data_IF_108888187211
#
_entry.id   IF_108888187211
#
_cell.length_a   1.000
_cell.length_b   1.000
_cell.length_c   1.000
_cell.angle_alpha   90.00
_cell.angle_beta   90.00
_cell.angle_gamma   90.00
#
_symmetry.space_group_name_H-M   'P 1'
#
loop_
_entity.id
_entity.type
_entity.pdbx_description
1 polymer ?
#
# COMPACT_ATOMS: atom_id res chain seq x y z
N UNK A 1 -7.75 14.52 12.85
CA UNK A 1 -6.46 13.57 11.98
C UNK A 1 -5.63 14.54 11.42
N UNK A 2 -5.46 15.52 10.67
CA UNK A 2 -4.65 16.38 9.82
C UNK A 2 -3.34 16.27 11.11
N UNK A 3 -3.67 17.49 12.07
CA UNK A 3 -2.58 17.73 12.84
C UNK A 3 -1.83 16.22 13.31
N UNK A 4 -2.31 15.30 13.92
CA UNK A 4 -1.59 13.95 14.15
C UNK A 4 -0.84 13.64 12.77
N UNK A 5 -1.29 13.70 11.94
CA UNK A 5 -0.33 12.99 10.65
C UNK A 5 0.66 14.10 10.49
N UNK A 6 0.39 14.99 10.66
CA UNK A 6 1.78 16.39 10.14
C UNK A 6 2.80 16.00 11.71
N UNK A 7 1.55 15.89 12.76
CA UNK A 7 2.91 15.53 13.74
C UNK A 7 4.23 14.16 13.19
N UNK A 8 3.31 13.52 12.64
CA UNK A 8 4.56 12.24 12.38
C UNK A 8 5.71 12.78 11.60
N UNK A 9 5.19 14.29 10.02
CA UNK A 9 6.30 15.32 9.82
C UNK A 9 7.15 15.49 10.68
N UNK A 10 6.81 16.32 11.62
CA UNK A 10 7.43 17.26 12.30
C UNK A 10 8.50 16.71 13.24
N UNK A 11 8.22 15.48 13.45
CA UNK A 11 9.06 14.49 14.37
C UNK A 11 10.55 13.70 13.31
N UNK A 12 10.00 13.61 12.03
CA UNK A 12 10.94 12.85 10.94
C UNK A 12 11.97 14.58 10.96
N UNK A 13 11.17 15.55 10.28
CA UNK A 13 11.95 16.73 9.45
C UNK A 13 11.50 18.20 10.22
N UNK A 14 12.30 19.39 10.26
CA UNK A 14 11.87 20.72 10.73
C UNK A 14 10.95 21.37 9.66
N UNK A 15 10.33 21.71 9.65
CA UNK A 15 9.22 22.44 8.38
C UNK A 15 9.38 23.54 8.19
N UNK A 16 9.94 24.10 9.12
CA UNK A 16 10.79 25.58 9.00
C UNK A 16 12.30 25.22 7.62
N UNK A 17 12.63 24.46 7.33
CA UNK A 17 13.79 24.29 6.40
C UNK A 17 13.33 23.77 5.07
N UNK A 18 11.86 23.97 5.05
CA UNK A 18 11.34 22.96 3.56
C UNK A 18 10.63 24.28 3.05
N UNK A 19 10.24 24.63 2.12
CA UNK A 19 9.14 24.64 1.40
C UNK A 19 7.87 23.65 1.06
N UNK A 20 6.98 23.93 2.28
CA UNK A 20 5.75 23.55 1.95
C UNK A 20 4.78 23.65 1.34
N UNK A 21 4.44 22.21 0.84
CA UNK A 21 3.39 22.46 -0.51
C UNK A 21 2.54 21.58 0.25
N UNK A 22 0.49 21.95 0.35
CA UNK A 22 0.01 21.02 0.10
C UNK A 22 -1.16 20.67 -1.38
N UNK A 23 -1.03 20.10 -1.88
CA UNK A 23 -1.45 19.98 -3.24
C UNK A 23 -2.75 19.51 -3.53
N UNK A 24 -3.60 19.76 -2.86
CA UNK A 24 -4.96 19.62 -3.16
C UNK A 24 -5.69 20.01 -1.43
N UNK A 25 -5.47 21.08 -1.33
CA UNK A 25 -5.94 21.46 -0.11
C UNK A 25 -7.20 21.89 0.58
N UNK A 26 -8.39 21.93 -0.48
CA UNK A 26 -9.78 21.81 -0.23
C UNK A 26 -9.84 23.23 0.76
N UNK A 27 -10.24 22.85 2.26
CA UNK A 27 -10.31 23.88 3.31
C UNK A 27 -9.15 23.96 3.85
N UNK A 28 -7.62 23.69 3.70
CA UNK A 28 -6.51 24.06 4.13
C UNK A 28 -6.34 23.21 5.17
N UNK A 29 -6.51 21.89 5.75
CA UNK A 29 -6.66 20.89 6.69
C UNK A 29 -4.79 20.75 6.91
N UNK A 30 -4.33 20.60 6.01
CA UNK A 30 -2.57 20.12 6.22
C UNK A 30 -2.08 21.73 6.25
N UNK A 31 -2.11 22.81 5.25
CA UNK A 31 -1.82 23.99 4.83
C UNK A 31 -2.07 25.07 6.29
N UNK A 32 -3.19 24.58 7.25
CA UNK A 32 -2.98 25.72 8.38
C UNK A 32 -2.00 25.37 9.25
N UNK A 33 -1.32 24.21 9.36
CA UNK A 33 -0.85 23.48 10.12
C UNK A 33 0.67 23.88 10.01
N UNK A 34 1.10 24.50 8.70
CA UNK A 34 2.52 24.62 8.26
C UNK A 34 2.96 25.95 8.23
N UNK A 35 4.35 26.62 8.23
CA UNK A 35 4.65 27.64 8.64
C UNK A 35 4.52 28.27 7.45
N UNK A 36 4.28 29.94 8.37
CA UNK A 36 3.91 30.79 7.05
C UNK A 36 5.50 30.81 6.01
N UNK A 37 4.45 31.26 4.64
CA UNK A 37 5.15 31.06 3.56
C UNK A 37 5.11 29.71 2.94
N UNK A 38 4.33 28.72 3.57
CA UNK A 38 3.95 27.61 3.02
C UNK A 38 2.86 27.81 1.54
N UNK A 39 2.68 26.86 0.80
CA UNK A 39 1.99 26.90 -0.27
C UNK A 39 0.54 25.90 -0.25
N UNK A 40 -0.45 26.27 -0.43
CA UNK A 40 -2.01 25.24 -0.64
C UNK A 40 -2.46 25.87 -2.17
N UNK A 41 -2.64 24.98 -2.40
CA UNK A 41 -2.84 24.56 -3.84
C UNK A 41 -4.05 23.89 -4.08
N UNK A 42 -5.10 24.19 -4.94
CA UNK A 42 -6.60 23.18 -4.88
C UNK A 42 -7.26 23.85 -6.54
N UNK A 43 -7.96 22.89 -6.97
CA UNK A 43 -8.52 22.93 -8.29
C UNK A 43 -9.80 23.59 -7.87
N UNK A 44 -10.05 23.68 -6.73
CA UNK A 44 -11.65 24.42 -6.52
C UNK A 44 -11.56 24.91 -4.68
N UNK A 45 -10.32 26.12 -4.55
CA UNK A 45 -10.24 26.16 -3.18
C UNK A 45 -11.32 26.13 -1.99
N UNK A 46 -11.66 25.93 -1.01
CA UNK A 46 -12.28 25.96 -0.07
C UNK A 46 -12.10 26.76 1.45
N UNK A 47 -10.68 27.61 1.39
CA UNK A 47 -10.01 27.85 2.58
C UNK A 47 -9.62 28.99 1.98
N UNK A 48 -9.38 30.18 2.80
CA UNK A 48 -8.95 31.53 2.58
C UNK A 48 -7.06 31.36 2.58
N UNK A 49 -6.18 31.63 1.35
CA UNK A 49 -4.84 32.15 0.95
C UNK A 49 -4.66 30.47 0.30
N UNK A 50 -5.51 29.87 -0.17
CA UNK A 50 -5.07 28.78 -0.63
C UNK A 50 -5.26 29.11 -2.19
N UNK A 51 -4.10 28.90 -3.31
CA UNK A 51 -4.49 29.48 -4.53
C UNK A 51 -5.03 28.27 -5.22
N UNK A 52 -5.84 28.74 -6.23
CA UNK A 52 -6.66 28.23 -7.10
C UNK A 52 -5.64 27.92 -8.73
N UNK A 53 -5.56 26.20 -8.16
CA UNK A 53 -4.80 26.05 -9.99
C UNK A 53 -4.86 24.76 -9.60
N UNK A 54 -4.60 23.46 -10.65
CA UNK A 54 -4.41 22.43 -11.22
C UNK A 54 -2.38 22.22 -10.47
N UNK A 55 -2.67 21.56 -9.20
CA UNK A 55 -1.57 20.74 -8.93
C UNK A 55 -0.98 19.85 -10.13
N UNK A 56 -1.37 19.16 -10.56
CA UNK A 56 -0.85 18.82 -11.84
C UNK A 56 -0.07 19.11 -12.84
N UNK A 57 -0.13 20.67 -13.04
CA UNK A 57 0.20 21.46 -13.94
C UNK A 57 1.21 22.37 -13.16
N UNK A 58 0.83 23.07 -11.84
CA UNK A 58 1.60 23.53 -11.02
C UNK A 58 3.50 22.76 -10.82
N UNK A 59 4.23 23.70 -11.29
CA UNK A 59 5.69 23.78 -10.74
C UNK A 59 5.99 24.84 -9.55
N UNK A 60 6.50 23.91 -8.41
CA UNK A 60 7.17 24.77 -7.12
C UNK A 60 8.92 24.80 -7.61
N UNK A 61 9.09 26.05 -7.58
CA UNK A 61 10.10 26.46 -7.49
C UNK A 61 10.90 27.19 -6.32
N UNK A 62 11.85 26.69 -5.73
CA UNK A 62 12.13 26.75 -4.49
C UNK A 62 13.41 26.96 -4.18
N UNK A 63 14.22 27.77 -3.81
CA UNK A 63 15.87 27.56 -3.26
C UNK A 63 15.78 26.47 -1.60
N UNK A 64 14.70 26.04 -1.27
CA UNK A 64 14.93 25.35 0.06
C UNK A 64 14.45 24.31 -0.70
N UNK A 65 14.24 22.91 -0.06
CA UNK A 65 14.09 21.64 -0.10
C UNK A 65 12.48 21.69 0.11
N UNK A 66 11.84 20.60 -1.23
CA UNK A 66 10.37 21.13 -1.17
C UNK A 66 10.02 19.83 -0.55
N UNK A 67 8.82 20.01 0.72
CA UNK A 67 8.15 19.19 1.20
C UNK A 67 6.12 19.10 0.83
N UNK A 68 5.87 18.06 0.18
CA UNK A 68 4.57 17.95 -0.25
C UNK A 68 3.20 16.91 0.61
N UNK A 69 3.07 17.55 1.41
CA UNK A 69 1.96 16.81 2.71
C UNK A 69 0.37 17.08 1.98
N UNK A 70 -0.26 15.99 2.13
CA UNK A 70 -1.64 16.51 1.84
C UNK A 70 -2.52 14.80 1.84
N UNK A 71 -4.01 15.27 1.66
CA UNK A 71 -4.35 14.13 1.10
C UNK A 71 -5.02 14.16 0.04
N UNK A 72 -4.16 13.71 -1.61
CA UNK A 72 -4.30 13.77 -2.65
C UNK A 72 -5.70 12.81 -3.17
N UNK A 73 -6.93 13.37 -4.05
CA UNK A 73 -7.65 12.46 -4.13
C UNK A 73 -7.53 11.51 -4.67
N UNK A 74 -8.42 10.08 -4.46
CA UNK A 74 -7.90 9.00 -4.46
C UNK A 74 -8.11 8.79 -6.19
N UNK A 75 -9.38 8.81 -7.04
CA UNK A 75 -9.63 8.26 -8.31
C UNK A 75 -10.17 7.20 -8.18
N UNK A 76 -10.25 6.45 -9.32
CA UNK A 76 -10.25 4.77 -9.93
C UNK A 76 -9.07 4.14 -9.54
N UNK A 77 -9.45 3.70 -8.97
CA UNK A 77 -8.29 2.54 -8.97
C UNK A 77 -6.69 2.99 -8.30
N UNK A 78 -7.18 4.00 -7.06
CA UNK A 78 -5.96 4.86 -7.02
C UNK A 78 -4.84 5.74 -8.00
N UNK A 79 -5.49 5.57 -9.11
CA UNK A 79 -5.03 6.38 -10.19
C UNK A 79 -4.53 7.94 -10.08
N UNK A 80 -5.46 8.95 -9.18
CA UNK A 80 -5.26 10.13 -9.11
C UNK A 80 -4.31 10.14 -8.20
N UNK A 81 -4.44 9.56 -7.02
CA UNK A 81 -2.93 9.25 -5.65
C UNK A 81 -1.56 9.11 -6.56
N UNK A 82 -1.51 8.12 -7.45
CA UNK A 82 -0.49 7.92 -8.44
C UNK A 82 -0.01 9.16 -8.94
N UNK A 83 -0.63 9.58 -9.88
CA UNK A 83 -0.21 10.57 -10.42
C UNK A 83 0.16 12.31 -9.63
N UNK A 84 -0.80 11.83 -8.66
CA UNK A 84 -0.24 13.29 -7.68
C UNK A 84 0.81 12.73 -6.97
N UNK A 85 1.32 12.03 -6.77
CA UNK A 85 2.99 11.30 -5.86
C UNK A 85 3.89 11.30 -6.96
N UNK A 86 3.30 11.17 -8.37
CA UNK A 86 4.53 11.12 -9.41
C UNK A 86 5.20 12.43 -9.60
N UNK A 87 4.11 13.59 -9.61
CA UNK A 87 4.12 14.97 -10.02
C UNK A 87 4.92 15.38 -8.33
N UNK A 88 4.23 15.15 -7.82
CA UNK A 88 5.37 15.55 -6.33
C UNK A 88 6.48 14.87 -6.67
N UNK A 89 6.83 14.05 -7.26
CA UNK A 89 8.32 13.39 -7.14
C UNK A 89 9.18 14.01 -8.58
N UNK A 90 8.50 14.66 -8.64
CA UNK A 90 9.31 15.75 -9.73
C UNK A 90 10.36 16.71 -8.89
N UNK A 91 9.39 17.77 -8.28
CA UNK A 91 10.16 18.36 -7.12
C UNK A 91 9.94 18.65 -5.94
N UNK A 92 9.77 17.29 -5.18
CA UNK A 92 9.77 17.08 -4.03
C UNK A 92 11.02 16.42 -3.16
N UNK A 93 11.65 16.74 -1.82
CA UNK A 93 12.59 15.85 -1.38
C UNK A 93 11.89 15.23 -0.79
N UNK A 94 10.95 15.63 0.00
CA UNK A 94 9.42 14.70 0.88
C UNK A 94 8.54 14.16 0.57
N UNK A 95 7.59 13.59 0.35
CA UNK A 95 6.28 13.37 0.26
C UNK A 95 5.38 13.20 1.34
N UNK A 96 4.48 13.43 1.72
CA UNK A 96 3.79 12.83 3.30
C UNK A 96 2.24 13.15 2.70
N UNK A 97 1.32 11.56 2.06
CA UNK A 97 0.38 11.50 1.87
C UNK A 97 -0.61 10.98 2.61
N UNK A 98 -1.94 11.44 2.52
CA UNK A 98 -3.13 9.87 2.88
C UNK A 98 -3.45 9.66 1.35
N UNK A 99 -3.15 8.15 1.77
CA UNK A 99 -3.10 7.37 0.77
C UNK A 99 -4.19 6.46 0.55
N UNK A 100 -4.64 5.76 -0.95
CA UNK A 100 -5.83 4.47 -0.53
C UNK A 100 -4.60 3.83 -0.03
N UNK A 101 -5.22 2.83 0.85
CA UNK A 101 -4.35 1.64 1.49
C UNK A 101 -4.03 0.29 0.08
N UNK A 102 -4.11 0.68 -0.91
CA UNK A 102 -3.62 -0.01 -2.22
C UNK A 102 -2.08 -0.04 -2.01
N UNK A 103 -1.69 1.51 -1.96
CA UNK A 103 -0.28 2.07 -1.78
C UNK A 103 0.50 1.04 -0.97
N UNK A 104 0.14 0.13 -0.21
CA UNK A 104 0.69 -0.85 0.66
C UNK A 104 1.28 -2.20 -0.30
N UNK A 105 0.37 -2.16 -1.60
CA UNK A 105 0.81 -3.19 -2.22
C UNK A 105 2.43 -3.05 -3.07
N UNK A 106 3.21 -4.09 -2.46
CA UNK A 106 4.08 -4.28 -3.43
C UNK A 106 4.45 -3.61 -5.03
N UNK A 107 3.73 -4.33 -5.65
CA UNK A 107 3.47 -4.22 -6.61
C UNK A 107 3.12 -2.97 -7.63
N UNK A 108 2.42 -1.73 -6.70
CA UNK A 108 2.03 -0.09 -6.85
C UNK A 108 3.29 0.54 -6.34
N UNK A 109 3.90 -0.17 -5.26
CA UNK A 109 5.13 0.39 -5.01
C UNK A 109 6.15 0.40 -5.73
N UNK A 110 6.34 -0.36 -6.68
CA UNK A 110 7.41 -0.57 -7.54
C UNK A 110 6.81 0.37 -8.48
N UNK A 111 5.79 0.85 -8.91
CA UNK A 111 5.85 1.93 -10.16
C UNK A 111 6.02 3.17 -9.60
N UNK A 112 6.04 3.80 -8.18
CA UNK A 112 6.33 4.79 -7.68
C UNK A 112 7.81 5.27 -8.23
N UNK A 113 8.69 6.53 -8.02
CA UNK A 113 9.61 6.70 -8.80
C UNK A 113 10.30 6.18 -7.39
N UNK A 114 11.49 5.65 -8.18
CA UNK A 114 12.26 4.33 -7.03
C UNK A 114 13.62 5.47 -6.42
N UNK A 115 13.42 6.83 -6.55
CA UNK A 115 14.58 7.56 -5.68
C UNK A 115 13.60 8.43 -4.34
N UNK A 116 12.66 7.99 -3.89
CA UNK A 116 11.50 7.61 -2.75
C UNK A 116 11.42 6.73 -2.32
N UNK A 117 11.94 6.76 -0.21
CA UNK A 117 12.05 5.57 0.21
C UNK A 117 11.15 6.18 1.13
N UNK A 118 10.23 4.77 1.63
CA UNK A 118 9.12 4.75 2.30
C UNK A 118 9.49 4.80 3.72
N UNK A 119 9.65 5.98 4.59
CA UNK A 119 10.13 6.09 5.72
C UNK A 119 9.01 6.13 7.15
N UNK A 120 8.27 5.82 7.05
CA UNK A 120 7.17 5.98 7.73
C UNK A 120 6.00 5.57 7.43
N UNK A 121 4.68 4.61 7.88
CA UNK A 121 4.00 4.03 7.42
C UNK A 121 2.86 3.98 8.36
N UNK A 122 1.52 4.84 8.68
CA UNK A 122 0.33 4.42 9.86
C UNK A 122 -0.68 4.45 8.94
N UNK A 123 -1.66 3.07 9.59
CA UNK A 123 -2.81 3.21 9.28
C UNK A 123 -3.32 3.98 9.24
N UNK A 124 -4.52 5.24 8.96
CA UNK A 124 -5.50 6.09 9.17
C UNK A 124 -6.79 5.15 9.54
N UNK A 125 -7.56 5.54 11.08
CA UNK A 125 -8.30 4.86 11.57
C UNK A 125 -9.89 5.11 10.47
N UNK A 126 -10.44 4.45 10.56
CA UNK A 126 -12.34 4.33 9.92
C UNK A 126 -12.64 5.62 10.36
N UNK A 127 -13.86 6.13 9.30
CA UNK A 127 -14.00 7.35 9.53
C UNK A 127 -13.21 8.91 9.74
N UNK A 128 -12.29 8.73 9.29
CA UNK A 128 -11.11 9.84 9.64
C UNK A 128 -11.50 10.82 8.86
N UNK A 129 -12.51 10.97 6.80
CA UNK A 129 -12.86 11.27 6.04
C UNK A 129 -14.32 12.08 6.33
N UNK A 130 -14.60 12.95 5.86
CA UNK A 130 -15.92 13.49 5.42
C UNK A 130 -16.02 14.05 3.61
N UNK A 131 -16.52 13.41 3.00
CA UNK A 131 -16.98 13.46 2.04
C UNK A 131 -18.56 14.11 1.57
N UNK A 132 -18.65 15.28 1.32
CA UNK A 132 -19.86 16.18 1.40
C UNK A 132 -20.40 15.99 2.61
N UNK A 133 -19.74 16.36 3.55
CA UNK A 133 -20.49 17.00 5.07
C UNK A 133 -20.89 15.37 5.16
N UNK A 134 -20.00 14.02 5.30
CA UNK A 134 -20.73 12.88 5.87
C UNK A 134 -19.58 11.82 5.65
N UNK A 135 -19.33 10.88 6.94
CA UNK A 135 -18.91 9.80 6.82
C UNK A 135 -18.19 9.53 5.43
N UNK A 136 -16.94 9.77 5.02
CA UNK A 136 -16.76 8.45 4.06
C UNK A 136 -15.55 7.52 4.30
N UNK A 137 -15.97 6.23 4.69
CA UNK A 137 -14.96 5.07 4.53
C UNK A 137 -14.31 4.79 3.78
N UNK A 138 -13.18 5.04 3.00
CA UNK A 138 -12.21 4.22 2.13
C UNK A 138 -10.77 4.35 3.36
N UNK A 139 -10.49 2.38 3.24
CA UNK A 139 -9.80 1.96 3.76
C UNK A 139 -8.22 3.14 3.30
N UNK A 140 -7.73 3.90 4.17
CA UNK A 140 -6.42 4.78 3.96
C UNK A 140 -5.42 4.57 4.37
N UNK A 141 -3.84 4.83 4.56
CA UNK A 141 -2.95 4.76 5.04
C UNK A 141 -2.32 6.45 4.47
N UNK A 142 -1.29 6.53 5.94
CA UNK A 142 -0.65 7.69 5.92
C UNK A 142 0.89 7.08 5.45
N UNK A 143 1.35 7.83 4.59
CA UNK A 143 2.57 7.05 4.48
C UNK A 143 3.67 8.57 4.10
N UNK A 144 4.98 8.41 4.70
CA UNK A 144 6.21 9.41 4.32
C UNK A 144 6.94 8.86 3.75
N UNK A 145 7.22 9.55 2.58
CA UNK A 145 8.42 9.34 1.21
C UNK A 145 9.50 10.66 1.29
N UNK A 146 10.32 9.52 1.51
CA UNK A 146 11.99 10.51 1.41
C UNK A 146 12.98 10.16 0.16
N UNK A 147 13.24 11.54 -0.68
CA UNK A 147 13.91 11.39 -1.58
C UNK A 147 15.18 10.99 -1.46
N UNK A 148 16.17 9.91 -1.93
CA UNK A 148 17.49 9.71 -1.76
C UNK A 148 18.08 9.53 -3.37
N UNK A 149 19.51 10.20 -3.23
CA UNK A 149 20.43 9.92 -4.41
C UNK A 149 20.33 8.62 -5.06
N UNK A 150 20.37 7.51 -4.22
CA UNK A 150 20.39 5.66 -4.44
C UNK A 150 18.60 5.19 -5.03
N UNK A 151 18.64 5.16 -5.89
CA UNK A 151 17.23 3.84 -6.24
C UNK A 151 16.86 2.97 -4.89
N UNK A 152 16.00 3.18 -4.49
CA UNK A 152 15.61 2.12 -3.91
C UNK A 152 15.21 0.17 -4.34
N UNK A 153 15.76 -0.47 -4.30
CA UNK A 153 15.63 -1.95 -4.90
C UNK A 153 13.91 -2.83 -5.10
N UNK A 154 13.93 -2.84 -6.17
CA UNK A 154 12.43 -3.11 -6.48
C UNK A 154 12.14 -4.29 -5.58
N UNK A 155 10.68 -4.22 -5.26
CA UNK A 155 10.00 -5.42 -4.33
C UNK A 155 9.90 -6.68 -5.49
N UNK A 156 10.70 -7.81 -5.30
CA UNK A 156 10.67 -8.93 -5.53
C UNK A 156 9.04 -9.28 -5.37
N UNK A 157 8.53 -9.78 -6.95
CA UNK A 157 6.67 -10.01 -7.23
C UNK A 157 6.86 -11.71 -7.74
N UNK A 158 6.97 -12.69 -7.11
CA UNK A 158 6.94 -14.22 -7.25
C UNK A 158 4.99 -14.30 -7.44
N UNK A 159 4.69 -14.79 -8.36
CA UNK A 159 3.64 -15.44 -8.92
C UNK A 159 3.40 -17.29 -8.95
N UNK A 160 5.04 -17.86 -8.42
CA UNK A 160 4.75 -18.90 -8.39
C UNK A 160 5.37 -19.58 -7.65
N UNK A 161 5.38 -20.49 -6.72
CA UNK A 161 6.28 -21.17 -5.73
C UNK A 161 6.51 -22.69 -6.18
N UNK A 162 7.74 -23.09 -5.56
CA UNK A 162 8.32 -24.72 -6.15
C UNK A 162 6.89 -25.73 -5.86
N UNK A 163 6.46 -25.17 -4.75
CA UNK A 163 5.72 -26.53 -3.99
C UNK A 163 4.22 -26.17 -4.75
N UNK A 164 3.63 -25.11 -5.17
CA UNK A 164 2.56 -25.13 -5.55
C UNK A 164 2.40 -24.04 -7.10
N UNK A 165 1.91 -24.38 -7.84
CA UNK A 165 1.25 -23.07 -9.25
C UNK A 165 -0.17 -23.11 -9.21
N UNK A 166 -0.23 -21.74 -9.57
CA UNK A 166 -2.05 -21.45 -9.83
C UNK A 166 -2.21 -21.51 -11.14
N UNK A 167 -3.31 -22.33 -11.44
CA UNK A 167 -4.08 -23.05 -12.39
C UNK A 167 -5.46 -23.20 -12.79
N UNK A 168 -6.55 -23.80 -13.58
CA UNK A 168 -7.43 -23.61 -14.22
C UNK A 168 -8.14 -24.90 -13.32
N UNK A 169 -9.37 -24.69 -13.46
CA UNK A 169 -10.04 -25.53 -12.22
C UNK A 169 -9.86 -26.86 -12.43
N UNK A 170 -10.22 -27.18 -13.51
CA UNK A 170 -10.06 -28.72 -14.19
C UNK A 170 -8.58 -29.78 -13.76
N UNK A 171 -7.44 -29.01 -13.41
CA UNK A 171 -5.82 -29.21 -13.14
C UNK A 171 -5.64 -29.09 -11.42
N UNK A 172 -6.62 -28.11 -10.69
CA UNK A 172 -6.81 -27.93 -9.68
C UNK A 172 -6.90 -29.08 -8.07
N UNK A 173 -5.84 -28.78 -7.47
CA UNK A 173 -6.29 -30.06 -6.48
C UNK A 173 -7.21 -28.84 -5.19
N UNK A 174 -7.49 -27.77 -4.87
CA UNK A 174 -8.43 -26.85 -4.00
C UNK A 174 -8.12 -25.03 -4.69
N UNK A 175 -9.21 -24.67 -4.49
CA UNK A 175 -9.49 -23.36 -4.31
C UNK A 175 -9.51 -22.69 -3.56
N UNK A 176 -9.07 -21.37 -3.60
CA UNK A 176 -8.49 -20.45 -2.59
C UNK A 176 -9.47 -18.89 -2.96
N UNK A 177 -10.27 -18.45 -2.20
CA UNK A 177 -11.40 -17.76 -2.35
C UNK A 177 -9.97 -16.13 -1.93
N UNK A 178 -9.81 -15.49 -3.37
CA UNK A 178 -9.21 -14.14 -3.44
C UNK A 178 -10.12 -12.56 -3.29
N UNK A 179 -11.67 -12.73 -3.57
CA UNK A 179 -12.33 -11.47 -3.15
C UNK A 179 -12.85 -11.87 -1.56
N UNK A 180 -13.24 -10.86 -0.94
CA UNK A 180 -14.22 -10.55 -0.25
C UNK A 180 -13.67 -10.88 1.60
N UNK A 181 -14.51 -11.03 2.41
CA UNK A 181 -14.43 -10.86 3.47
C UNK A 181 -13.69 -11.81 4.16
N UNK A 182 -13.88 -13.01 3.38
CA UNK A 182 -12.95 -14.69 3.48
C UNK A 182 -11.74 -14.74 2.51
N UNK A 183 -11.46 -13.89 1.63
CA UNK A 183 -10.30 -13.89 1.79
C UNK A 183 -9.16 -14.65 1.85
N UNK A 184 -8.27 -15.69 1.32
CA UNK A 184 -7.59 -16.49 2.10
C UNK A 184 -8.22 -17.78 2.61
N UNK A 185 -9.94 -18.38 2.65
CA UNK A 185 -10.53 -19.44 2.62
C UNK A 185 -10.07 -20.38 1.59
N UNK A 186 -9.58 -21.95 1.88
CA UNK A 186 -9.35 -22.82 1.04
C UNK A 186 -10.79 -23.03 0.65
N UNK A 187 -11.16 -23.85 -0.23
CA UNK A 187 -12.76 -24.62 -0.73
C UNK A 187 -11.81 -25.84 -1.67
N UNK A 188 -12.98 -26.80 -1.74
CA UNK A 188 -12.96 -28.21 -3.04
C UNK A 188 -14.29 -27.91 -3.96
N UNK A 189 -15.26 -27.15 -3.90
CA UNK A 189 -16.33 -26.73 -4.84
C UNK A 189 -15.36 -25.68 -5.90
N UNK A 190 -15.24 -26.17 -7.24
CA UNK A 190 -14.39 -25.69 -8.20
C UNK A 190 -15.23 -25.42 -9.05
N UNK A 191 -17.10 -25.17 -9.16
CA UNK A 191 -18.04 -24.53 -9.72
C UNK A 191 -17.63 -23.16 -9.44
N UNK A 192 -16.97 -22.43 -8.51
CA UNK A 192 -17.31 -21.19 -7.66
C UNK A 192 -16.46 -20.79 -8.77
N UNK A 193 -16.88 -19.29 -9.09
CA UNK A 193 -16.15 -18.12 -9.96
C UNK A 193 -14.63 -17.94 -9.85
N UNK A 194 -13.93 -18.10 -10.91
CA UNK A 194 -12.55 -17.56 -11.48
C UNK A 194 -12.56 -16.19 -11.02
N UNK A 195 -13.43 -15.61 -10.93
CA UNK A 195 -12.98 -14.05 -10.65
C UNK A 195 -12.62 -13.86 -9.13
N UNK A 196 -13.51 -14.34 -8.19
CA UNK A 196 -13.57 -14.55 -6.57
C UNK A 196 -12.60 -15.50 -6.28
N UNK A 197 -11.84 -16.54 -6.94
CA UNK A 197 -11.55 -17.95 -6.75
C UNK A 197 -10.02 -18.01 -7.39
N UNK A 198 -8.72 -18.14 -6.81
CA UNK A 198 -7.66 -19.15 -7.41
C UNK A 198 -7.19 -20.45 -7.55
N UNK A 199 -7.30 -20.59 -8.35
CA UNK A 199 -7.08 -22.51 -8.15
C UNK A 199 -5.83 -22.62 -8.53
N UNK A 200 -5.56 -23.93 -7.63
CA UNK A 200 -4.00 -24.37 -7.14
C UNK A 200 -4.22 -25.99 -7.53
N UNK A 201 -2.25 -25.70 -8.05
CA UNK A 201 -2.36 -27.40 -8.06
C UNK A 201 -1.03 -27.76 -7.46
N UNK A 202 -0.78 -28.23 -6.76
CA UNK A 202 -0.05 -28.82 -5.81
C UNK A 202 1.20 -29.44 -6.75
N UNK A 203 2.36 -29.15 -6.61
CA UNK A 203 3.49 -30.00 -7.29
C UNK A 203 3.94 -31.11 -7.35
N UNK A 204 4.23 -31.95 -5.77
CA UNK A 204 3.84 -32.95 -5.78
C UNK A 204 2.36 -33.31 -5.34
N UNK A 205 2.01 -34.34 -6.05
CA UNK A 205 0.43 -34.71 -6.10
C UNK A 205 0.28 -35.80 -5.08
N UNK A 206 0.80 -35.84 -4.48
CA UNK A 206 0.35 -36.73 -3.24
C UNK A 206 -0.75 -36.36 -2.23
N UNK A 207 -1.66 -37.00 -1.78
CA UNK A 207 -2.53 -36.60 -1.03
C UNK A 207 -2.16 -35.76 0.41
N UNK A 208 -0.68 -35.94 1.19
CA UNK A 208 0.50 -36.42 1.70
C UNK A 208 0.86 -34.83 1.60
N UNK A 209 0.81 -34.46 0.65
CA UNK A 209 1.90 -33.09 0.18
C UNK A 209 0.65 -32.20 0.11
N UNK A 210 -0.49 -32.15 -0.87
CA UNK A 210 -2.08 -31.80 -0.65
C UNK A 210 -1.81 -31.14 0.71
N UNK A 211 -2.39 -31.94 1.43
CA UNK A 211 -2.30 -31.72 2.59
C UNK A 211 -1.70 -31.01 3.90
N UNK A 212 -0.66 -30.97 3.40
CA UNK A 212 0.79 -30.34 3.91
C UNK A 212 0.33 -28.64 4.18
N UNK A 213 0.68 -28.24 2.40
CA UNK A 213 0.04 -27.19 1.74
C UNK A 213 -1.26 -26.64 2.70
N UNK A 214 -2.26 -27.16 2.20
CA UNK A 214 -3.34 -26.71 2.70
C UNK A 214 -3.39 -26.28 3.95
N UNK A 215 -2.68 -26.91 4.93
CA UNK A 215 -2.85 -27.02 6.70
C UNK A 215 -1.57 -25.77 6.43
N UNK A 216 -0.81 -25.55 5.77
CA UNK A 216 0.06 -24.03 5.67
C UNK A 216 -0.70 -22.93 5.69
N UNK A 217 -1.21 -22.93 4.29
CA UNK A 217 -2.46 -21.82 4.11
C UNK A 217 -3.40 -21.61 5.39
N UNK A 218 -4.06 -22.55 5.47
CA UNK A 218 -4.63 -22.28 6.95
C UNK A 218 -4.55 -21.67 8.40
N UNK A 219 -2.93 -21.70 7.95
CA UNK A 219 -2.55 -20.98 9.10
C UNK A 219 -1.59 -19.32 8.89
N UNK A 220 -2.18 -19.02 7.57
CA UNK A 220 -0.91 -17.64 6.86
C UNK A 220 -2.24 -16.40 7.60
N UNK A 221 -2.01 -15.18 7.75
CA UNK A 221 -2.96 -13.91 8.11
C UNK A 221 -3.17 -13.33 6.70
N UNK A 222 -4.18 -13.96 5.95
CA UNK A 222 -4.12 -13.48 4.25
C UNK A 222 -5.52 -12.43 4.76
N UNK A 223 -6.10 -12.47 5.77
CA UNK A 223 -6.87 -11.43 6.15
C UNK A 223 -6.21 -10.12 6.21
N UNK A 224 -5.34 -9.76 6.95
CA UNK A 224 -4.21 -8.84 7.04
C UNK A 224 -3.67 -8.09 5.69
N UNK A 225 -3.27 -9.09 4.90
CA UNK A 225 -2.97 -9.11 2.93
C UNK A 225 -4.10 -8.65 2.08
N UNK A 226 -5.43 -9.11 2.35
CA UNK A 226 -6.39 -8.63 1.75
C UNK A 226 -7.36 -7.83 1.79
N UNK A 227 -7.15 -6.49 3.15
CA UNK A 227 -7.53 -5.36 3.36
C UNK A 227 -6.46 -4.45 2.71
N UNK A 228 -5.53 -4.66 1.97
CA UNK A 228 -4.53 -3.90 1.60
C UNK A 228 -4.92 -3.23 0.24
N UNK A 229 -6.18 -2.16 0.23
CA UNK A 229 -6.92 -2.00 -0.73
C UNK A 229 -8.34 -1.13 -0.46
N UNK A 230 -8.01 -0.07 -1.53
CA UNK A 230 -8.95 0.81 -1.44
C UNK A 230 -10.93 0.57 -1.35
N UNK A 231 -10.77 -0.70 -1.33
CA UNK A 231 -12.54 -1.37 -2.07
C UNK A 231 -12.27 -2.92 -1.28
N UNK A 232 -12.96 -3.74 -2.00
CA UNK A 232 -13.39 -5.15 -1.77
C UNK A 232 -12.23 -5.65 -1.14
N UNK A 233 -11.98 -6.72 -0.24
CA UNK A 233 -10.39 -7.22 0.18
C UNK A 233 -10.38 -8.13 -0.85
N UNK A 234 -9.10 -8.44 -1.19
CA UNK A 234 -8.82 -8.96 -2.14
C UNK A 234 -7.07 -9.54 -2.57
N UNK A 235 -6.83 -10.64 -2.34
CA UNK A 235 -5.52 -11.31 -2.53
C UNK A 235 -4.81 -11.28 -4.24
N UNK A 236 -3.98 -10.70 -4.39
CA UNK A 236 -3.35 -11.15 -5.37
C UNK A 236 -2.37 -12.52 -5.16
N UNK A 237 -1.50 -12.81 -6.46
CA UNK A 237 -1.18 -14.62 -6.57
C UNK A 237 -0.10 -14.60 -5.78
N UNK A 238 0.26 -12.97 -6.01
CA UNK A 238 2.30 -12.26 -5.44
C UNK A 238 2.00 -12.45 -3.96
N UNK A 239 1.01 -12.00 -3.35
CA UNK A 239 0.77 -12.22 -1.95
C UNK A 239 0.61 -13.26 -1.01
N UNK A 240 0.10 -13.86 -1.85
CA UNK A 240 -0.27 -15.89 -1.04
C UNK A 240 1.09 -16.08 -1.30
N UNK A 241 2.02 -15.89 -2.63
CA UNK A 241 3.22 -16.64 -2.86
C UNK A 241 4.06 -16.08 -1.48
N UNK A 242 4.14 -14.51 -1.76
CA UNK A 242 5.17 -14.12 -0.55
C UNK A 242 5.03 -14.93 0.85
N UNK A 243 3.67 -14.89 1.49
CA UNK A 243 3.68 -15.35 3.12
C UNK A 243 3.40 -16.65 3.31
N UNK A 244 2.95 -17.41 2.05
CA UNK A 244 3.73 -19.17 1.93
C UNK A 244 5.45 -19.42 2.20
N UNK A 245 6.19 -18.37 1.25
CA UNK A 245 7.38 -18.53 0.84
C UNK A 245 7.68 -18.34 2.28
N UNK A 246 7.33 -16.77 3.23
CA UNK A 246 8.17 -16.42 4.11
C UNK A 246 7.96 -17.29 5.53
N UNK A 247 6.55 -18.53 5.39
CA UNK A 247 6.33 -19.27 6.89
C UNK A 247 7.47 -20.43 6.30
N UNK A 248 7.34 -21.03 5.28
CA UNK A 248 8.19 -22.18 4.81
C UNK A 248 9.72 -22.02 4.94
N UNK A 249 10.54 -20.86 4.51
CA UNK A 249 11.54 -20.63 5.27
C UNK A 249 11.86 -20.37 6.76
N UNK A 250 10.87 -19.74 7.54
CA UNK A 250 11.20 -19.36 8.65
C UNK A 250 10.71 -21.09 9.47
N UNK A 251 9.92 -22.01 8.96
CA UNK A 251 10.23 -22.84 9.38
C UNK A 251 11.54 -24.27 8.99
N UNK A 252 12.22 -23.62 7.87
CA UNK A 252 13.63 -24.60 8.13
C UNK A 252 14.62 -23.87 8.92
N UNK A 253 14.61 -22.52 8.67
CA UNK A 253 15.31 -21.90 9.81
C UNK A 253 15.43 -22.87 11.43
N UNK A 254 13.91 -22.49 11.76
CA UNK A 254 13.85 -22.95 13.18
C UNK A 254 14.44 -24.43 13.22
N UNK A 255 14.59 -25.63 12.24
CA UNK A 255 14.43 -26.80 12.22
C UNK A 255 16.57 -26.93 11.92
N UNK A 256 17.05 -26.07 11.45
CA UNK A 256 18.41 -26.32 11.27
C UNK A 256 19.27 -25.63 12.56
N UNK A 257 18.56 -24.45 13.04
CA UNK A 257 18.76 -23.69 14.26
C UNK A 257 18.79 -24.94 15.43
N UNK A 258 18.04 -25.82 15.58
CA UNK A 258 17.37 -26.55 16.45
C UNK A 258 18.68 -27.98 16.59
N UNK A 259 19.24 -28.26 14.76
CA UNK A 259 20.02 -29.39 14.84
C UNK A 259 21.38 -28.87 15.18
N UNK A 260 21.54 -27.64 15.05
CA UNK A 260 22.73 -27.05 15.50
C UNK A 260 22.85 -27.16 17.16
N UNK A 261 21.84 -26.89 17.69
CA UNK A 261 21.83 -26.91 19.30
C UNK A 261 21.76 -28.38 20.05
N UNK A 262 21.74 -29.34 19.42
CA UNK A 262 21.72 -30.62 19.95
C UNK A 262 23.28 -30.85 19.35
N UNK A 263 24.29 -30.90 18.30
CA UNK A 263 25.48 -30.97 18.70
C UNK A 263 26.37 -30.48 19.63
#
# INVERSE_FOLDING_TARGET
MAAALFDEVVKRYDPRLYQMLEPSAGTGAFFRLMPPGSLGVDIDPKGPGIVEADFLERRVESGRPVATIGNPPFGTTSSMAVNFFAHAATMSDVIAFVLPRTFRKRSLQNRLNENFHLVHEQIVPADAFLFMGKPYNVPAVFQIWERRDVARAPHVIETSHPDFAFTTRDEADFAIQRVGARAGRIHHDFERSANAHYFVRVADRSTRAIDRIQRIMRKLDFAAAAQNVAGNPSLAKSEIVALYTAFVTRQLYRKTRWRILLR
#
